data_IF_230507141619
#
_entry.id   IF_230507141619
#
_cell.length_a   1.000
_cell.length_b   1.000
_cell.length_c   1.000
_cell.angle_alpha   90.00
_cell.angle_beta   90.00
_cell.angle_gamma   90.00
#
_symmetry.space_group_name_H-M   'P 1'
#
loop_
_entity.id
_entity.type
_entity.pdbx_description
1 polymer ?
#
# COMPACT_ATOMS: atom_id res chain seq x y z
N UNK A 1 2.10 -6.54 -27.36
CA UNK A 1 2.33 -6.88 -26.25
C UNK A 1 3.05 -5.65 -25.21
N UNK A 2 4.24 -5.48 -25.51
CA UNK A 2 5.12 -4.82 -25.34
C UNK A 2 4.70 -3.24 -24.96
N UNK A 3 3.96 -2.76 -26.25
CA UNK A 3 3.45 -1.06 -25.90
C UNK A 3 2.00 -1.47 -25.06
N UNK A 4 1.81 -2.23 -25.00
CA UNK A 4 0.15 -2.17 -23.78
C UNK A 4 1.02 -2.10 -22.29
N UNK A 5 1.80 -2.96 -22.31
CA UNK A 5 2.48 -3.27 -20.82
C UNK A 5 3.56 -1.88 -20.45
N UNK A 6 4.07 -0.84 -21.73
CA UNK A 6 4.36 0.23 -21.01
C UNK A 6 3.30 1.47 -21.01
N UNK A 7 2.23 1.30 -21.72
CA UNK A 7 1.11 2.22 -21.61
C UNK A 7 0.68 1.77 -20.72
N UNK A 8 0.50 0.82 -19.72
CA UNK A 8 0.12 0.27 -18.01
C UNK A 8 1.11 1.12 -17.25
N UNK A 9 2.33 1.15 -17.23
CA UNK A 9 3.59 1.55 -16.50
C UNK A 9 3.13 3.02 -16.10
N UNK A 10 3.47 3.20 -17.61
CA UNK A 10 3.15 5.16 -17.91
C UNK A 10 1.91 5.86 -16.97
N UNK A 11 0.52 5.09 -16.70
CA UNK A 11 -0.64 5.23 -16.53
C UNK A 11 0.06 5.02 -14.72
N UNK A 12 0.43 4.43 -13.96
CA UNK A 12 0.35 4.27 -12.74
C UNK A 12 1.34 4.84 -12.49
N UNK A 13 1.92 5.42 -13.49
CA UNK A 13 3.21 6.38 -12.34
C UNK A 13 2.90 7.99 -12.32
N UNK A 14 1.45 8.11 -13.55
CA UNK A 14 1.05 9.26 -13.63
C UNK A 14 -0.28 9.27 -12.33
N UNK A 15 -1.03 8.52 -12.46
CA UNK A 15 -1.87 7.80 -10.74
C UNK A 15 -1.47 8.71 -9.58
N UNK A 16 0.29 7.69 -9.54
CA UNK A 16 0.64 8.25 -8.41
C UNK A 16 1.44 9.69 -8.05
N UNK A 17 1.51 10.32 -8.92
CA UNK A 17 2.70 11.27 -8.63
C UNK A 17 1.25 12.79 -8.49
N UNK A 18 -0.48 12.24 -8.89
CA UNK A 18 -1.09 13.03 -8.74
C UNK A 18 -1.84 12.35 -7.31
N UNK A 19 -1.42 11.80 -6.78
CA UNK A 19 -2.28 11.33 -5.31
C UNK A 19 -1.39 11.85 -4.38
N UNK A 20 -1.73 12.27 -3.04
CA UNK A 20 -1.72 12.85 -2.32
C UNK A 20 -2.11 12.11 -1.02
N UNK A 21 -0.84 11.27 0.08
CA UNK A 21 -1.64 10.32 0.34
C UNK A 21 -1.73 10.77 2.29
N UNK A 22 -2.69 10.35 2.81
CA UNK A 22 -2.61 11.10 3.83
C UNK A 22 -2.10 10.36 5.06
N UNK A 23 -1.44 10.77 5.87
CA UNK A 23 -0.66 9.99 7.49
C UNK A 23 -1.46 10.23 8.34
N UNK A 24 -1.47 8.86 8.96
CA UNK A 24 -1.81 8.19 10.10
C UNK A 24 -0.96 8.67 11.33
N UNK A 25 -1.26 9.70 12.31
CA UNK A 25 -0.06 9.62 13.32
C UNK A 25 -0.85 9.29 14.70
N UNK A 26 -0.06 8.98 15.67
CA UNK A 26 -0.27 8.72 16.83
C UNK A 26 -0.05 9.93 17.81
N UNK A 27 -0.22 10.01 18.99
CA UNK A 27 -0.73 11.28 19.81
C UNK A 27 0.19 11.63 19.91
N UNK A 28 1.60 11.36 19.99
CA UNK A 28 3.28 11.75 19.86
C UNK A 28 3.18 12.52 18.60
N UNK A 29 2.57 12.35 17.57
CA UNK A 29 2.65 12.87 16.35
C UNK A 29 3.40 12.05 15.24
N UNK A 30 3.96 10.95 15.93
CA UNK A 30 4.44 9.70 14.95
C UNK A 30 3.82 9.24 13.81
N UNK A 31 4.41 9.59 12.86
CA UNK A 31 3.65 8.59 11.20
C UNK A 31 3.36 7.22 11.51
N UNK A 32 2.23 6.62 11.75
CA UNK A 32 1.97 5.36 11.97
C UNK A 32 1.88 4.44 10.63
N UNK A 33 1.22 4.63 9.60
CA UNK A 33 0.73 4.61 8.68
C UNK A 33 0.21 5.34 7.80
N UNK A 34 0.45 5.22 6.29
CA UNK A 34 -0.17 5.97 5.35
C UNK A 34 -1.47 5.54 4.62
N UNK A 35 -2.45 6.47 4.14
CA UNK A 35 -3.47 5.82 3.57
C UNK A 35 -3.81 6.82 2.16
N UNK A 36 -4.06 5.88 0.85
CA UNK A 36 -4.57 6.47 -0.35
C UNK A 36 -5.43 5.68 -0.35
N UNK A 37 -6.49 6.77 -1.01
CA UNK A 37 -7.29 6.58 -1.90
C UNK A 37 -7.63 6.83 -2.87
N UNK A 38 -8.03 6.31 -3.80
CA UNK A 38 -8.50 6.97 -5.66
C UNK A 38 -9.37 6.33 -6.43
N UNK A 39 -9.88 6.99 -6.73
CA UNK A 39 -11.28 6.18 -7.76
C UNK A 39 -10.70 6.23 -8.87
N UNK A 40 -9.38 5.84 -9.47
CA UNK A 40 -8.72 5.50 -10.62
C UNK A 40 -8.38 4.04 -10.20
N UNK A 41 -8.67 3.02 -10.99
CA UNK A 41 -8.26 1.74 -10.99
C UNK A 41 -6.92 1.62 -11.08
N UNK A 42 -6.18 2.14 -11.62
CA UNK A 42 -4.97 2.26 -12.03
C UNK A 42 -3.81 2.38 -10.71
N UNK A 43 -4.43 2.80 -10.03
CA UNK A 43 -3.99 3.12 -8.35
C UNK A 43 -3.35 1.87 -7.75
N UNK A 44 -4.24 0.68 -8.08
CA UNK A 44 -3.33 -0.23 -7.24
C UNK A 44 -2.07 -1.31 -7.97
N UNK A 45 -1.71 -0.67 -9.26
CA UNK A 45 -0.79 -0.57 -10.17
C UNK A 45 0.30 -0.24 -9.86
N UNK A 46 0.27 0.95 -9.46
CA UNK A 46 1.42 1.91 -9.20
C UNK A 46 2.02 1.68 -7.47
N UNK A 47 1.48 0.40 -7.30
CA UNK A 47 2.36 0.11 -5.93
C UNK A 47 4.33 -1.14 -6.21
N UNK A 48 3.61 -1.36 -7.90
CA UNK A 48 5.13 -1.69 -8.25
C UNK A 48 5.90 -0.67 -9.27
N UNK A 49 5.80 0.71 -8.79
CA UNK A 49 6.77 1.69 -9.45
C UNK A 49 7.61 2.36 -8.09
N UNK A 50 8.75 2.46 -9.17
CA UNK A 50 9.46 3.05 -8.27
C UNK A 50 9.36 4.59 -7.67
N UNK A 51 8.24 5.50 -8.34
CA UNK A 51 7.65 6.45 -7.89
C UNK A 51 7.03 6.22 -6.35
N UNK A 52 6.41 5.11 -6.50
CA UNK A 52 5.64 4.48 -5.25
C UNK A 52 6.65 4.66 -4.20
N UNK A 53 7.67 3.91 -3.98
CA UNK A 53 8.34 3.57 -3.30
C UNK A 53 9.42 4.86 -2.86
N UNK A 54 9.94 5.85 -4.09
CA UNK A 54 10.28 7.17 -3.69
C UNK A 54 9.74 7.74 -2.36
N UNK A 55 8.05 7.66 -3.12
CA UNK A 55 7.20 8.60 -1.89
C UNK A 55 6.94 8.31 -0.44
N UNK A 56 7.18 7.04 -0.43
CA UNK A 56 7.07 6.26 1.21
C UNK A 56 8.51 6.46 1.91
N UNK A 57 9.91 6.20 0.93
CA UNK A 57 11.42 5.63 1.50
C UNK A 57 11.31 7.10 2.57
N UNK A 58 11.50 8.18 2.90
CA UNK A 58 11.54 8.69 3.85
C UNK A 58 10.89 8.83 5.44
N UNK A 59 9.52 8.28 4.97
CA UNK A 59 8.80 8.04 6.19
C UNK A 59 8.85 7.01 7.08
N UNK A 60 9.07 5.66 5.38
CA UNK A 60 9.18 4.32 5.91
C UNK A 60 10.29 3.67 6.03
N UNK A 61 11.33 4.37 5.15
CA UNK A 61 12.21 3.50 5.00
C UNK A 61 12.32 2.91 3.33
N UNK A 62 13.34 1.84 2.94
CA UNK A 62 13.39 1.18 1.86
C UNK A 62 12.59 -0.11 1.70
N UNK A 63 12.24 -0.60 2.92
CA UNK A 63 11.17 -1.79 2.89
C UNK A 63 10.03 -1.43 2.79
N UNK A 64 8.79 -1.63 2.96
CA UNK A 64 7.41 -1.04 2.52
C UNK A 64 6.91 -2.23 2.85
N UNK A 65 5.72 -2.25 3.94
CA UNK A 65 5.01 -3.20 4.17
C UNK A 65 3.34 -2.41 3.45
N UNK A 66 2.83 -3.36 2.49
CA UNK A 66 1.37 -2.66 2.20
C UNK A 66 0.36 -3.49 2.14
N UNK A 67 -0.76 -3.28 2.39
CA UNK A 67 -1.92 -3.80 2.21
C UNK A 67 -3.03 -2.81 1.32
N UNK A 68 -3.62 -3.84 0.53
CA UNK A 68 -4.60 -3.31 -0.23
C UNK A 68 -6.04 -4.41 0.00
N UNK A 69 -6.79 -3.65 1.14
CA UNK A 69 -7.74 -4.09 0.78
C UNK A 69 -8.88 -4.04 0.25
N UNK A 70 -9.15 -2.89 -0.69
CA UNK A 70 -9.89 -3.07 -1.77
C UNK A 70 -9.43 -2.10 -2.71
N UNK A 71 -10.08 -2.04 -4.10
CA UNK A 71 -9.29 -1.54 -5.30
C UNK A 71 -9.18 0.18 -5.37
N UNK A 72 -9.60 0.56 -4.45
CA UNK A 72 -9.14 2.03 -3.97
C UNK A 72 -8.88 2.51 -2.96
N UNK A 73 -8.34 1.79 -2.22
CA UNK A 73 -7.66 1.96 -1.24
C UNK A 73 -6.01 1.27 -0.81
N UNK A 74 -5.17 2.15 -0.70
CA UNK A 74 -4.11 1.05 -0.02
C UNK A 74 -3.07 1.83 1.29
N UNK A 75 -3.08 0.97 1.82
CA UNK A 75 -2.11 1.25 2.99
C UNK A 75 -0.64 0.83 3.25
N UNK A 76 0.33 1.87 3.64
CA UNK A 76 1.70 1.41 3.53
C UNK A 76 1.95 1.65 4.87
N UNK A 77 3.24 0.97 5.19
CA UNK A 77 3.82 1.53 6.90
C UNK A 77 4.96 0.87 6.54
N UNK A 78 5.93 1.16 7.89
CA UNK A 78 7.29 0.22 7.47
C UNK A 78 7.08 -0.71 7.96
N UNK A 79 8.15 -1.67 8.12
CA UNK A 79 8.47 -2.80 8.43
C UNK A 79 8.46 -3.51 9.53
N UNK A 80 7.40 -3.44 10.48
CA UNK A 80 7.03 -3.53 12.38
C UNK A 80 6.00 -4.53 12.50
N UNK A 81 6.17 -5.26 12.63
CA UNK A 81 5.47 -6.10 12.98
C UNK A 81 4.17 -5.65 14.34
N UNK A 82 4.84 -4.90 15.33
CA UNK A 82 4.34 -4.42 16.75
C UNK A 82 2.90 -3.66 15.98
N UNK A 83 3.35 -2.89 15.12
CA UNK A 83 2.56 -1.66 14.75
C UNK A 83 1.57 -2.41 13.89
N UNK A 84 1.55 -3.55 12.94
CA UNK A 84 0.68 -4.18 11.80
C UNK A 84 0.08 -5.28 13.31
N UNK A 85 0.51 -5.44 14.04
CA UNK A 85 -0.66 -5.93 14.85
C UNK A 85 -1.65 -5.07 15.47
N UNK A 86 -1.01 -4.29 15.81
CA UNK A 86 -1.82 -2.58 16.31
C UNK A 86 -3.18 -2.76 15.24
N UNK A 87 -3.17 -2.44 14.12
CA UNK A 87 -3.87 -1.81 13.12
C UNK A 87 -4.59 -3.29 12.48
N UNK A 88 -4.12 -4.18 12.49
CA UNK A 88 -4.14 -5.82 11.64
C UNK A 88 -5.86 -5.69 11.69
N UNK A 89 -6.55 -5.63 12.50
CA UNK A 89 -7.96 -5.81 13.16
C UNK A 89 -8.92 -4.89 12.44
N UNK A 90 -8.54 -3.63 12.16
CA UNK A 90 -8.61 -2.46 11.64
C UNK A 90 -8.81 -2.85 9.76
N UNK A 91 -7.48 -2.76 9.19
CA UNK A 91 -7.27 -3.39 8.37
C UNK A 91 -7.70 -4.21 7.61
N UNK A 92 -8.13 -5.78 8.20
CA UNK A 92 -9.25 -6.90 7.93
C UNK A 92 -10.25 -6.51 7.75
N UNK A 93 -10.78 -5.56 8.71
CA UNK A 93 -12.42 -4.92 8.36
C UNK A 93 -12.74 -4.42 7.17
N UNK A 94 -11.78 -3.42 6.68
CA UNK A 94 -12.12 -2.85 5.80
C UNK A 94 -11.81 -3.53 4.76
N UNK A 95 -11.20 -5.35 4.74
CA UNK A 95 -11.45 -5.71 3.66
C UNK A 95 -12.48 -6.51 3.43
N UNK A 96 -13.12 -6.91 4.66
CA UNK A 96 -14.29 -7.56 4.83
C UNK A 96 -15.92 -7.19 4.50
N UNK A 97 -15.34 -5.45 4.90
CA UNK A 97 -16.70 -4.39 4.37
C UNK A 97 -16.83 -4.13 2.79
N UNK A 98 -15.76 -4.06 1.69
CA UNK A 98 -15.44 -3.68 0.47
C UNK A 98 -16.46 -4.54 -0.50
N UNK A 99 -16.71 -3.63 -0.75
CA UNK A 99 -17.73 -4.00 -2.22
C UNK A 99 -16.66 -4.92 -3.20
N UNK A 100 -15.19 -4.09 -3.60
CA UNK A 100 -14.73 -4.78 -4.27
C UNK A 100 -13.34 -5.23 -3.43
N UNK A 101 -13.33 -6.38 -2.69
CA UNK A 101 -11.95 -6.48 -2.07
C UNK A 101 -10.90 -7.29 -3.04
N UNK A 102 -9.98 -6.86 -2.26
CA UNK A 102 -8.70 -7.29 -3.59
C UNK A 102 -7.95 -8.48 -2.82
N UNK A 103 -7.12 -8.14 -1.31
CA UNK A 103 -6.52 -9.09 -0.77
C UNK A 103 -6.15 -8.78 0.61
N UNK A 104 -6.58 -9.49 1.63
CA UNK A 104 -5.90 -9.66 3.02
C UNK A 104 -4.83 -9.77 3.13
N UNK A 105 -3.73 -9.82 2.00
CA UNK A 105 -2.30 -9.96 2.24
C UNK A 105 -1.18 -8.80 2.67
N UNK A 106 -0.56 -8.77 3.20
CA UNK A 106 0.34 -8.35 3.71
C UNK A 106 1.97 -8.51 2.68
N UNK A 107 1.88 -7.34 1.47
CA UNK A 107 3.01 -6.98 0.62
C UNK A 107 4.07 -6.78 1.12
N UNK A 108 5.24 -7.46 1.29
CA UNK A 108 6.62 -6.28 1.02
C UNK A 108 7.39 -6.31 -0.23
N UNK A 109 7.25 -4.58 -0.69
CA UNK A 109 7.70 -3.96 -1.55
C UNK A 109 9.07 -3.54 -1.47
N UNK A 110 10.33 -3.86 -2.07
CA UNK A 110 11.37 -2.79 -2.34
C UNK A 110 12.30 -2.95 -2.97
N UNK A 111 13.43 -2.54 -3.88
CA UNK A 111 13.67 -2.45 -5.06
C UNK A 111 13.92 -3.96 -5.63
N UNK A 112 13.79 -4.86 -4.95
CA UNK A 112 13.98 -5.98 -5.38
C UNK A 112 12.87 -6.70 -5.83
N UNK A 113 11.51 -6.16 -5.76
CA UNK A 113 10.50 -6.62 -6.23
C UNK A 113 9.21 -6.29 -5.00
N UNK A 114 8.73 -6.92 -4.88
CA UNK A 114 7.24 -7.38 -4.47
C UNK A 114 6.33 -8.84 -4.27
N UNK A 115 6.13 -9.38 -3.29
CA UNK A 115 5.98 -10.32 -2.56
C UNK A 115 4.97 -10.09 -1.78
N UNK A 116 4.22 -11.35 -1.32
CA UNK A 116 3.20 -11.56 0.10
C UNK A 116 3.61 -12.29 1.29
N UNK A 117 4.39 -11.37 2.64
CA UNK A 117 4.89 -12.20 3.71
C UNK A 117 3.60 -12.80 4.38
N UNK A 118 2.49 -12.09 4.64
CA UNK A 118 1.54 -12.76 5.39
C UNK A 118 0.42 -12.12 5.26
N UNK A 119 -0.49 -12.50 5.98
CA UNK A 119 -2.22 -12.53 5.72
C UNK A 119 -2.66 -11.78 7.14
N UNK A 120 -3.90 -10.78 6.77
CA UNK A 120 -4.19 -9.92 8.16
C UNK A 120 -4.93 -10.79 9.21
N UNK A 121 -5.59 -12.18 8.76
CA UNK A 121 -6.49 -12.94 9.41
C UNK A 121 -4.98 -13.55 10.29
N UNK A 122 -3.61 -14.16 10.36
CA UNK A 122 -3.22 -14.36 11.24
C UNK A 122 -2.24 -13.84 11.63
N UNK A 123 -1.69 -14.40 13.23
CA UNK A 123 -0.55 -13.12 13.85
C UNK A 123 1.19 -13.16 13.49
N UNK A 124 1.18 -12.10 13.27
CA UNK A 124 3.14 -11.97 12.87
C UNK A 124 4.01 -12.03 14.11
#
# INVERSE_FOLDING_TARGET
>A
WKEFRDKALINATSVIKSVKPEYIKDSTGKIEYALIQSDNPAIVSSVNTQQFRDLFKENFGSDLWVIIPNRSTILVMSADKNRLNTYKKAFYQMFLDAIYPVSREVFLINSKGLWAIGDLKTSF
#
